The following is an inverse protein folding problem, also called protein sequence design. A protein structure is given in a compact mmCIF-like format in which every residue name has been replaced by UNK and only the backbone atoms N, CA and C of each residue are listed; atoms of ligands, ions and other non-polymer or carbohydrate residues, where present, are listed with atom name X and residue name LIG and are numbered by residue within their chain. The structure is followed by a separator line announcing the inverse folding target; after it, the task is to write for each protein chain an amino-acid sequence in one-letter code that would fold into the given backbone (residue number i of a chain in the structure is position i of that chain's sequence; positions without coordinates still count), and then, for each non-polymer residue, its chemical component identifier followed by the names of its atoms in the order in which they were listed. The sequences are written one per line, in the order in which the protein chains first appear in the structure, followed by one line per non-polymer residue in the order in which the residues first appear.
data_IF_419984927749
#
_entry.id   IF_419984927749
#
_cell.length_a   1.000
_cell.length_b   1.000
_cell.length_c   1.000
_cell.angle_alpha   90.00
_cell.angle_beta   90.00
_cell.angle_gamma   90.00
#
_symmetry.space_group_name_H-M   'P 1'
#
loop_
_entity.id
_entity.type
_entity.pdbx_description
1 polymer ?
#
# COMPACT_ATOMS: atom_id res chain seq x y z
N UNK A 1 -10.70 22.21 13.42
CA UNK A 1 -10.10 20.52 14.61
C UNK A 1 -11.53 19.54 13.96
N UNK A 2 -10.46 18.93 12.95
CA UNK A 2 -10.94 17.55 12.24
C UNK A 2 -10.41 16.29 12.96
N UNK A 3 -11.64 15.31 12.64
CA UNK A 3 -11.48 14.04 13.48
C UNK A 3 -10.40 13.17 13.30
N UNK A 4 -9.98 12.84 13.91
CA UNK A 4 -8.77 11.35 13.98
C UNK A 4 -9.76 10.21 13.89
N UNK A 5 -10.32 9.64 12.70
CA UNK A 5 -11.03 8.50 13.03
C UNK A 5 -9.92 6.93 12.95
N UNK A 6 -10.04 6.97 14.62
CA UNK A 6 -9.45 5.68 15.62
C UNK A 6 -10.59 4.78 14.95
N UNK A 7 -10.02 3.84 14.29
CA UNK A 7 -11.51 2.49 14.24
C UNK A 7 -10.58 1.61 15.27
N UNK A 8 -11.72 1.05 15.98
CA UNK A 8 -11.70 0.11 16.67
C UNK A 8 -12.63 -0.88 16.12
N UNK A 9 -11.34 -2.34 15.66
CA UNK A 9 -11.79 -3.44 15.39
C UNK A 9 -12.02 -4.27 17.03
N UNK A 10 -13.49 -4.36 17.03
CA UNK A 10 -13.68 -5.34 17.97
C UNK A 10 -13.74 -7.37 17.69
N UNK A 11 -13.32 -7.89 18.01
CA UNK A 11 -13.31 -9.13 18.64
C UNK A 11 -14.57 -9.74 18.52
N UNK A 12 -14.63 -10.64 17.31
CA UNK A 12 -15.28 -11.82 17.46
C UNK A 12 -14.84 -13.06 16.37
N UNK A 13 -13.82 -13.57 16.90
CA UNK A 13 -13.65 -15.07 16.08
C UNK A 13 -14.47 -16.39 17.15
N UNK A 14 -15.89 -16.57 16.16
CA UNK A 14 -16.20 -18.14 15.53
C UNK A 14 -17.06 -18.51 15.50
N UNK A 15 -16.67 -19.23 14.48
CA UNK A 15 -17.70 -20.47 14.05
C UNK A 15 -18.31 -19.78 12.45
N UNK A 16 -18.10 -20.32 10.95
CA UNK A 16 -19.20 -20.59 10.28
C UNK A 16 -18.23 -21.56 9.04
N UNK A 17 -19.25 -22.72 8.66
CA UNK A 17 -18.46 -24.04 7.46
C UNK A 17 -18.38 -23.68 6.81
N UNK A 18 -16.96 -24.32 5.74
CA UNK A 18 -16.52 -23.94 4.38
C UNK A 18 -17.61 -24.82 3.45
N UNK A 19 -18.68 -24.17 3.03
CA UNK A 19 -19.05 -23.79 1.57
C UNK A 19 -20.00 -22.62 1.14
N UNK A 20 -19.82 -22.41 0.39
CA UNK A 20 -20.64 -21.16 -0.86
C UNK A 20 -20.35 -20.05 -0.44
N UNK A 21 -19.84 -19.24 -1.78
CA UNK A 21 -19.65 -18.00 -1.41
C UNK A 21 -19.29 -16.89 -0.46
N UNK A 22 -17.87 -16.38 -1.18
CA UNK A 22 -16.88 -15.81 -0.14
C UNK A 22 -17.70 -14.31 -0.65
N UNK A 23 -18.43 -13.66 0.06
CA UNK A 23 -19.41 -12.37 0.54
C UNK A 23 -18.00 -12.19 1.70
N UNK A 24 -17.32 -11.28 1.04
CA UNK A 24 -16.74 -10.91 2.62
C UNK A 24 -17.15 -10.43 4.07
N UNK A 25 -17.07 -10.61 4.77
CA UNK A 25 -17.85 -10.20 5.82
C UNK A 25 -17.48 -8.56 5.93
N UNK A 26 -18.94 -7.77 6.04
CA UNK A 26 -18.56 -6.28 5.72
C UNK A 26 -17.32 -5.71 7.30
N UNK A 27 -17.01 -6.91 8.08
CA UNK A 27 -16.21 -6.04 9.22
C UNK A 27 -14.33 -6.10 8.44
N UNK A 28 -14.20 -6.55 6.46
CA UNK A 28 -12.99 -6.32 6.20
C UNK A 28 -13.12 -5.27 5.59
N UNK A 29 -14.10 -4.49 4.64
CA UNK A 29 -14.04 -3.38 3.89
C UNK A 29 -14.47 -2.09 5.52
N UNK A 30 -13.34 -1.60 4.48
CA UNK A 30 -13.77 0.12 5.34
C UNK A 30 -14.82 1.03 4.54
N UNK A 31 -15.34 1.89 4.83
CA UNK A 31 -15.45 3.00 4.25
C UNK A 31 -15.55 3.12 2.59
N UNK A 32 -16.68 3.95 1.62
CA UNK A 32 -15.96 4.28 0.38
C UNK A 32 -14.83 4.84 0.14
N UNK A 33 -14.06 4.56 -0.41
CA UNK A 33 -12.66 5.25 -0.55
C UNK A 33 -13.55 6.35 -1.81
N UNK A 34 -14.02 6.26 -2.91
CA UNK A 34 -13.94 6.98 -3.99
C UNK A 34 -14.95 6.10 -5.14
N UNK A 35 -15.00 7.25 -6.03
CA UNK A 35 -15.94 6.25 -7.40
C UNK A 35 -14.83 6.30 -9.03
N UNK A 36 -14.47 5.39 -9.35
CA UNK A 36 -13.59 5.02 -10.26
C UNK A 36 -14.07 5.93 -11.40
N UNK A 37 -13.79 7.11 -12.47
CA UNK A 37 -14.17 7.33 -13.37
C UNK A 37 -13.43 7.30 -14.67
N UNK A 38 -13.80 6.04 -15.58
CA UNK A 38 -13.46 5.66 -16.95
C UNK A 38 -14.34 5.94 -17.96
N UNK A 39 -13.27 6.00 -18.83
CA UNK A 39 -14.03 6.17 -20.63
C UNK A 39 -13.86 4.87 -21.01
N UNK A 40 -14.92 4.12 -21.68
CA UNK A 40 -14.80 2.91 -22.03
C UNK A 40 -15.66 1.54 -21.39
N UNK A 41 -15.00 0.42 -21.96
CA UNK A 41 -15.42 -0.72 -21.07
C UNK A 41 -15.69 -1.40 -20.23
N UNK A 42 -14.27 -0.91 -19.64
CA UNK A 42 -14.06 -1.11 -18.02
C UNK A 42 -12.40 -0.60 -17.64
N UNK A 43 -12.45 -0.07 -16.67
CA UNK A 43 -11.36 0.81 -16.13
C UNK A 43 -9.91 -0.01 -16.18
N UNK A 44 -8.77 0.97 -16.75
CA UNK A 44 -7.35 1.18 -16.74
C UNK A 44 -6.37 0.98 -15.12
N UNK A 45 -5.72 0.56 -15.47
CA UNK A 45 -4.35 1.15 -14.52
C UNK A 45 -4.70 2.72 -14.45
N UNK A 46 -4.79 3.42 -15.28
CA UNK A 46 -5.01 4.93 -15.14
C UNK A 46 -5.90 5.56 -14.31
N UNK A 47 -7.05 4.51 -14.89
CA UNK A 47 -8.40 4.97 -14.32
C UNK A 47 -8.42 4.81 -12.54
N UNK A 48 -7.71 3.68 -11.64
CA UNK A 48 -7.63 3.44 -10.68
C UNK A 48 -6.60 4.66 -9.89
N UNK A 49 -5.50 4.04 -10.50
CA UNK A 49 -4.58 5.26 -9.71
C UNK A 49 -4.84 6.98 -9.81
N UNK A 50 -5.61 7.82 -10.67
CA UNK A 50 -6.50 8.58 -11.06
C UNK A 50 -7.07 8.86 -9.35
N UNK A 51 -8.38 7.91 -9.18
CA UNK A 51 -9.13 7.80 -8.55
C UNK A 51 -8.38 7.85 -6.85
N UNK A 52 -7.11 6.87 -6.92
CA UNK A 52 -6.21 6.76 -5.69
C UNK A 52 -5.30 8.34 -5.38
N UNK A 53 -5.72 8.74 -6.30
CA UNK A 53 -5.10 10.40 -6.36
C UNK A 53 -5.65 11.66 -5.99
N UNK A 54 -6.95 11.30 -5.65
CA UNK A 54 -8.18 12.27 -6.04
C UNK A 54 -7.97 12.68 -4.48
N UNK A 55 -7.12 13.07 -3.81
CA UNK A 55 -7.21 13.87 -1.85
C UNK A 55 -6.95 15.15 -2.44
N UNK A 56 -7.30 16.12 -1.60
CA UNK A 56 -7.11 17.49 -1.20
C UNK A 56 -5.91 17.42 -0.69
N UNK A 57 -5.14 17.18 0.03
CA UNK A 57 -4.26 16.85 0.51
C UNK A 57 -3.29 15.52 0.88
N UNK A 58 -1.96 15.21 0.50
CA UNK A 58 -0.88 14.35 -0.27
C UNK A 58 0.45 14.94 1.16
N UNK A 59 0.49 13.84 2.06
CA UNK A 59 1.84 14.16 2.85
C UNK A 59 2.84 14.14 1.35
N UNK A 60 4.17 14.58 1.77
CA UNK A 60 5.25 14.99 1.36
C UNK A 60 5.50 14.36 -0.18
N UNK A 61 6.11 13.11 0.27
CA UNK A 61 6.19 11.97 -0.64
C UNK A 61 5.08 11.61 -1.96
N UNK A 62 3.78 11.43 -1.03
CA UNK A 62 2.76 11.72 -1.74
C UNK A 62 1.94 12.85 -2.80
N UNK A 63 2.38 13.86 -2.48
CA UNK A 63 2.36 15.11 -3.12
C UNK A 63 3.55 15.42 -4.58
N UNK A 64 4.57 14.61 -4.35
CA UNK A 64 5.66 14.82 -5.19
C UNK A 64 5.23 13.54 -6.39
N UNK A 65 4.55 11.84 -5.88
CA UNK A 65 3.88 11.59 -7.21
C UNK A 65 2.87 12.22 -8.08
N UNK A 66 1.63 12.69 -6.96
CA UNK A 66 0.93 13.36 -7.56
C UNK A 66 1.28 14.50 -8.43
N UNK A 67 2.56 15.40 -8.01
CA UNK A 67 2.89 16.24 -9.07
C UNK A 67 3.21 15.46 -10.43
N UNK A 68 3.78 14.36 -10.40
CA UNK A 68 4.46 13.53 -11.92
C UNK A 68 3.31 12.78 -12.00
N UNK A 69 1.93 12.94 -11.72
CA UNK A 69 1.17 12.18 -12.05
C UNK A 69 0.21 13.12 -12.99
N UNK A 70 0.14 14.08 -12.49
CA UNK A 70 -0.71 15.40 -13.08
C UNK A 70 0.50 15.86 -14.33
N UNK A 71 1.68 15.63 -14.23
CA UNK A 71 2.59 15.81 -15.82
C UNK A 71 2.05 14.70 -16.87
N UNK A 72 2.45 13.66 -16.37
CA UNK A 72 1.89 12.63 -17.24
C UNK A 72 0.50 12.63 -17.95
N UNK A 73 -0.64 12.93 -17.10
CA UNK A 73 -2.27 13.20 -17.39
C UNK A 73 -2.27 14.12 -18.67
N UNK A 74 -0.67 15.07 -18.59
CA UNK A 74 -1.01 16.19 -19.48
C UNK A 74 0.19 15.66 -20.71
N UNK A 75 0.48 14.48 -20.45
CA UNK A 75 1.20 14.54 -21.86
C UNK A 75 2.84 14.60 -21.48
N UNK A 76 3.05 15.26 -20.27
CA UNK A 76 4.53 15.81 -20.03
C UNK A 76 5.61 14.55 -19.16
N UNK A 77 6.97 14.75 -19.36
CA UNK A 77 7.87 14.46 -18.88
C UNK A 77 8.25 14.12 -17.11
N UNK A 78 8.24 13.54 -16.43
CA UNK A 78 8.65 13.06 -15.02
C UNK A 78 9.93 14.56 -15.15
N UNK A 79 10.09 14.40 -13.37
CA UNK A 79 11.34 15.77 -13.57
C UNK A 79 12.70 14.89 -13.66
N UNK A 80 13.85 15.62 -12.96
CA UNK A 80 15.12 15.14 -12.78
C UNK A 80 15.70 14.27 -12.29
N UNK A 81 14.97 14.72 -10.98
CA UNK A 81 15.20 13.17 -10.29
C UNK A 81 13.83 11.85 -10.19
N UNK A 82 12.97 12.01 -11.00
CA UNK A 82 11.97 11.38 -11.14
C UNK A 82 11.85 10.17 -12.13
N UNK A 83 11.33 9.01 -12.42
CA UNK A 83 11.13 8.23 -12.99
C UNK A 83 9.38 7.78 -12.58
N UNK A 84 8.40 7.91 -13.81
CA UNK A 84 6.85 7.33 -13.63
C UNK A 84 7.29 6.55 -15.33
N UNK A 85 6.94 4.87 -14.91
CA UNK A 85 6.83 4.15 -15.74
C UNK A 85 5.12 3.87 -15.65
N UNK A 86 4.45 4.15 -16.32
CA UNK A 86 2.77 4.02 -16.68
C UNK A 86 2.90 2.29 -17.80
N UNK A 87 2.53 1.18 -17.68
CA UNK A 87 2.29 0.28 -18.05
C UNK A 87 1.05 -0.07 -18.31
N UNK A 88 0.19 0.15 -19.17
CA UNK A 88 -1.10 0.00 -19.13
C UNK A 88 -1.38 -0.88 -19.93
N UNK A 89 -0.43 -1.97 -20.76
CA UNK A 89 -1.13 -3.01 -20.84
C UNK A 89 -1.02 -4.41 -20.21
N UNK A 90 -0.15 -4.43 -18.98
CA UNK A 90 0.24 -5.43 -17.65
C UNK A 90 -0.56 -4.78 -16.61
N UNK A 91 -1.05 -3.16 -16.68
CA UNK A 91 -2.04 -2.65 -15.75
C UNK A 91 -1.05 -2.52 -14.32
N UNK A 92 0.36 -1.72 -14.63
CA UNK A 92 1.17 -1.50 -13.92
C UNK A 92 1.29 -0.38 -13.56
N UNK A 93 2.01 0.37 -12.71
CA UNK A 93 2.68 1.85 -12.59
C UNK A 93 3.19 1.76 -11.31
N UNK A 94 4.66 2.02 -12.07
CA UNK A 94 6.40 2.41 -11.13
C UNK A 94 6.39 3.99 -11.04
N UNK A 95 6.42 4.82 -9.67
CA UNK A 95 7.32 5.86 -9.73
C UNK A 95 8.30 5.67 -8.57
N UNK A 96 9.41 6.19 -8.79
CA UNK A 96 10.54 6.77 -7.76
C UNK A 96 11.15 8.23 -8.33
N UNK A 97 10.89 8.36 -6.92
CA UNK A 97 11.95 10.01 -6.60
C UNK A 97 13.13 9.61 -5.32
N UNK A 98 14.43 10.42 -6.52
CA UNK A 98 15.11 10.63 -5.63
C UNK A 98 15.35 12.05 -5.13
N UNK A 99 15.80 11.87 -3.95
CA UNK A 99 16.05 13.11 -2.94
C UNK A 99 17.46 13.95 -2.66
N UNK A 100 17.70 14.57 -3.59
CA UNK A 100 19.27 14.82 -4.14
C UNK A 100 20.16 15.66 -3.04
N UNK A 101 18.98 16.16 -1.89
CA UNK A 101 19.70 17.25 -0.43
C UNK A 101 19.88 16.14 0.45
N UNK A 102 19.67 15.28 0.29
CA UNK A 102 20.02 14.46 1.76
C UNK A 102 21.30 13.78 1.32
N UNK A 103 22.02 13.63 2.40
CA UNK A 103 23.60 13.02 2.71
C UNK A 103 24.14 11.62 2.32
N UNK A 104 22.32 10.87 1.85
CA UNK A 104 22.72 9.61 1.66
C UNK A 104 21.99 9.46 0.25
N UNK A 105 22.05 8.35 -0.36
CA UNK A 105 20.87 8.46 -1.37
C UNK A 105 19.63 8.29 -1.17
N UNK A 106 18.62 8.66 -0.83
CA UNK A 106 17.35 8.57 -0.91
C UNK A 106 16.50 8.21 -1.71
N UNK A 107 15.55 7.07 -1.83
CA UNK A 107 14.91 7.13 -2.93
C UNK A 107 13.66 6.46 -2.47
N UNK A 108 12.43 7.38 -2.88
CA UNK A 108 11.09 6.83 -2.36
C UNK A 108 10.42 6.14 -3.69
N UNK A 109 10.25 5.06 -2.94
CA UNK A 109 9.52 4.09 -4.32
C UNK A 109 8.14 3.98 -4.38
N UNK A 110 7.24 4.11 -5.22
CA UNK A 110 5.89 4.20 -5.38
C UNK A 110 5.21 2.77 -6.17
N UNK A 111 4.08 1.73 -6.39
CA UNK A 111 4.02 0.48 -6.91
C UNK A 111 2.15 0.78 -7.18
N UNK A 112 2.14 0.34 -8.52
CA UNK A 112 0.24 0.53 -8.46
C UNK A 112 0.22 -0.89 -8.99
N UNK A 113 -0.66 -1.72 -9.10
CA UNK A 113 -1.52 -3.18 -9.93
C UNK A 113 -2.45 -3.58 -9.50
N UNK A 114 -3.32 -4.06 -10.43
CA UNK A 114 -4.89 -4.69 -9.98
C UNK A 114 -4.64 -6.20 -10.74
N UNK A 115 -5.78 -6.92 -10.08
CA UNK A 115 -6.05 -8.44 -10.04
C UNK A 115 -7.43 -8.49 -10.60
N UNK A 116 -7.94 -9.15 -11.91
CA UNK A 116 -8.71 -9.68 -12.05
C UNK A 116 -9.75 -10.38 -11.18
N UNK A 117 -10.79 -10.34 -9.81
CA UNK A 117 -11.36 -11.25 -8.75
C UNK A 117 -11.94 -12.88 -10.20
N UNK A 118 -11.93 -13.96 -9.58
CA UNK A 118 -12.42 -15.33 -9.90
C UNK A 118 -14.00 -14.96 -10.43
N UNK A 119 -14.88 -13.86 -9.84
CA UNK A 119 -15.75 -14.03 -10.44
C UNK A 119 -16.39 -13.04 -10.96
N UNK A 120 -15.57 -12.48 -12.02
CA UNK A 120 -15.29 -11.12 -12.73
C UNK A 120 -16.28 -10.00 -12.77
N UNK A 121 -16.83 -10.13 -11.41
CA UNK A 121 -17.74 -8.81 -11.03
C UNK A 121 -16.53 -7.95 -10.53
N UNK A 122 -15.31 -8.41 -9.39
CA UNK A 122 -14.59 -7.49 -8.93
C UNK A 122 -13.38 -7.13 -8.82
N UNK A 123 -12.59 -6.15 -9.11
CA UNK A 123 -10.88 -6.52 -8.88
C UNK A 123 -10.68 -5.98 -7.82
N UNK A 124 -9.40 -6.07 -7.64
CA UNK A 124 -8.19 -5.34 -6.51
C UNK A 124 -7.01 -4.55 -6.87
N UNK A 125 -7.35 -3.74 -6.03
CA UNK A 125 -6.22 -2.67 -6.75
C UNK A 125 -5.30 -2.82 -5.34
N UNK A 126 -3.80 -2.66 -5.88
CA UNK A 126 -3.08 -2.78 -4.73
C UNK A 126 -2.32 -0.94 -4.97
N UNK A 127 -1.20 -0.35 -4.01
CA UNK A 127 -0.81 0.34 -3.77
C UNK A 127 0.23 -0.32 -2.96
N UNK A 128 1.71 0.32 -3.65
CA UNK A 128 3.06 -0.32 -2.59
C UNK A 128 3.97 0.80 -2.38
N UNK A 129 4.59 1.17 -1.12
CA UNK A 129 5.28 2.59 -0.80
C UNK A 129 6.55 1.31 -0.20
N UNK A 130 7.72 2.11 -0.37
CA UNK A 130 8.58 1.65 0.11
C UNK A 130 10.23 2.54 -0.29
N UNK A 131 11.33 2.94 1.26
CA UNK A 131 12.17 3.82 0.76
C UNK A 131 13.39 2.77 0.33
N UNK A 132 14.21 3.99 -0.47
CA UNK A 132 15.46 2.59 -0.31
C UNK A 132 16.92 3.55 -0.01
N UNK A 133 17.70 3.66 0.95
CA UNK A 133 18.82 4.60 1.04
C UNK A 133 20.21 3.57 0.56
N UNK A 134 20.71 4.44 -0.05
CA UNK A 134 22.25 3.89 -0.58
C UNK A 134 21.63 2.78 -1.19
N UNK A 135 20.71 2.32 -1.95
CA UNK A 135 20.20 1.30 -2.64
C UNK A 135 19.59 0.26 -2.02
N UNK A 136 19.81 0.42 -0.28
CA UNK A 136 19.61 -0.84 0.46
C UNK A 136 18.10 -0.69 0.97
N UNK A 137 17.01 -0.95 1.28
CA UNK A 137 15.55 -1.26 1.41
C UNK A 137 15.95 -0.68 2.98
N UNK A 138 14.82 0.21 3.18
CA UNK A 138 15.14 1.08 4.63
C UNK A 138 13.64 1.38 5.29
N UNK A 139 13.22 0.95 6.47
CA UNK A 139 11.73 0.89 6.92
C UNK A 139 11.45 2.48 6.92
N UNK A 140 10.55 3.35 6.09
CA UNK A 140 10.23 4.38 5.95
C UNK A 140 8.48 4.79 6.55
N UNK A 141 8.02 5.89 7.08
CA UNK A 141 6.74 6.12 7.48
C UNK A 141 5.93 5.83 6.54
N UNK A 142 5.77 5.68 5.85
CA UNK A 142 4.63 5.56 4.71
C UNK A 142 4.97 3.85 3.86
N UNK A 143 5.69 3.24 4.55
CA UNK A 143 6.52 1.58 3.99
C UNK A 143 5.26 1.05 4.38
N UNK A 144 4.64 0.12 3.30
CA UNK A 144 3.96 -1.03 3.36
C UNK A 144 3.07 -0.94 1.66
N UNK A 145 2.37 -1.91 2.03
CA UNK A 145 1.32 -2.39 1.18
C UNK A 145 -0.58 -1.87 1.28
N UNK A 146 -1.41 -1.11 0.58
CA UNK A 146 -2.53 -1.06 0.79
C UNK A 146 -3.20 -1.49 -0.43
N UNK A 147 -4.58 -2.73 -0.08
CA UNK A 147 -5.96 -2.93 -0.99
C UNK A 147 -6.69 -2.37 -0.95
N UNK A 148 -8.01 -2.23 -2.27
CA UNK A 148 -8.80 -1.45 -2.75
C UNK A 148 -9.51 -2.52 -3.16
N UNK A 149 -10.36 -2.75 -2.94
CA UNK A 149 -11.70 -3.48 -3.80
C UNK A 149 -12.62 -2.69 -4.33
N UNK A 150 -12.42 -3.23 -5.63
CA UNK A 150 -13.36 -2.29 -7.04
C UNK A 150 -14.34 -3.30 -7.02
N UNK A 151 -15.78 -2.55 -7.24
CA UNK A 151 -17.10 -3.31 -7.72
C UNK A 151 -17.05 -2.86 -9.42
N UNK A 152 -17.35 -3.71 -10.13
CA UNK A 152 -17.91 -3.18 -11.83
C UNK A 152 -18.88 -2.46 -12.38
N UNK A 153 -19.96 -3.12 -11.25
CA UNK A 153 -21.03 -2.54 -11.41
C UNK A 153 -21.88 -1.02 -10.64
N UNK A 154 -21.06 -1.02 -9.24
CA UNK A 154 -21.31 0.38 -8.88
C UNK A 154 -20.41 1.16 -9.11
N UNK A 155 -19.07 0.80 -9.70
CA UNK A 155 -17.54 1.07 -9.78
C UNK A 155 -17.15 2.10 -8.40
N UNK A 156 -17.51 1.47 -7.38
CA UNK A 156 -17.01 2.29 -6.51
C UNK A 156 -15.46 1.13 -6.20
N UNK A 157 -14.83 2.71 -5.24
CA UNK A 157 -13.48 1.42 -4.51
C UNK A 157 -13.92 1.79 -3.00
N UNK A 158 -13.37 0.85 -2.40
CA UNK A 158 -13.59 0.38 -0.80
C UNK A 158 -12.56 -0.21 -0.61
N UNK A 159 -11.58 0.77 0.37
CA UNK A 159 -10.72 -0.14 1.38
C UNK A 159 -10.83 -1.22 1.74
N UNK A 160 -9.51 -2.04 1.22
CA UNK A 160 -9.77 -3.29 2.12
C UNK A 160 -8.70 -3.70 2.53
N UNK A 161 -8.90 -4.47 3.57
CA UNK A 161 -7.99 -4.93 4.75
C UNK A 161 -6.97 -5.99 4.21
N UNK A 162 -5.59 -6.04 4.40
CA UNK A 162 -5.05 -7.37 3.87
C UNK A 162 -4.83 -8.52 4.46
N UNK A 163 -5.58 -8.76 5.72
CA UNK A 163 -5.82 -9.76 6.17
C UNK A 163 -7.42 -10.57 5.58
N UNK A 164 -8.31 -9.69 5.20
CA UNK A 164 -9.34 -9.93 4.30
C UNK A 164 -8.87 -11.06 2.73
N UNK A 165 -7.53 -10.50 2.21
CA UNK A 165 -6.92 -11.24 0.96
C UNK A 165 -6.28 -12.28 1.74
N UNK A 166 -5.76 -12.50 2.86
CA UNK A 166 -4.97 -14.09 3.42
C UNK A 166 -3.47 -13.55 3.68
N UNK A 167 -3.37 -12.37 3.56
CA UNK A 167 -2.05 -11.54 3.96
C UNK A 167 -1.81 -10.93 5.07
N UNK A 168 -0.56 -11.18 5.76
CA UNK A 168 -0.47 -10.95 7.19
C UNK A 168 0.40 -10.02 7.29
N UNK A 169 0.34 -8.70 7.29
CA UNK A 169 1.28 -7.85 7.53
C UNK A 169 1.83 -6.90 8.88
N UNK A 170 1.58 -7.78 9.93
CA UNK A 170 2.32 -7.89 11.37
C UNK A 170 4.10 -6.99 11.07
N UNK A 171 4.06 -6.33 9.89
CA UNK A 171 5.27 -5.97 9.97
C UNK A 171 5.10 -4.80 9.71
N UNK A 172 4.02 -4.06 9.45
CA UNK A 172 3.54 -3.02 8.87
C UNK A 172 3.24 -1.66 10.15
N UNK A 173 4.23 -0.51 10.48
CA UNK A 173 3.71 0.12 11.47
C UNK A 173 3.80 1.45 10.66
N UNK A 174 3.10 2.55 11.10
CA UNK A 174 3.32 4.01 10.53
C UNK A 174 3.69 4.71 11.94
N UNK A 175 4.68 5.79 12.33
CA UNK A 175 4.80 7.03 13.05
C UNK A 175 4.73 8.28 12.96
N UNK A 176 4.79 8.88 14.29
CA UNK A 176 4.48 10.44 13.47
C UNK A 176 6.04 11.13 14.62
N UNK A 177 6.49 11.77 14.08
CA UNK A 177 7.83 12.11 14.90
C UNK A 177 6.93 13.67 15.58
N UNK A 178 7.26 14.20 16.76
CA UNK A 178 6.67 14.95 17.46
C UNK A 178 7.57 16.20 17.83
N UNK A 179 7.38 17.18 17.84
CA UNK A 179 8.41 18.36 18.37
C UNK A 179 8.91 18.20 20.14
N UNK A 180 8.42 17.61 20.49
CA UNK A 180 8.58 17.30 21.81
C UNK A 180 10.11 16.17 21.65
N UNK A 181 10.47 15.56 21.02
CA UNK A 181 11.84 14.49 20.89
C UNK A 181 11.24 13.07 21.01
N UNK A 182 9.49 13.00 20.65
CA UNK A 182 8.83 11.87 21.07
C UNK A 182 8.63 11.14 19.46
N UNK A 183 7.98 9.57 19.50
CA UNK A 183 7.46 9.11 18.15
C UNK A 183 6.00 8.54 19.23
N UNK A 184 5.26 8.92 18.32
CA UNK A 184 3.93 7.99 18.29
C UNK A 184 3.79 7.10 17.17
N UNK A 185 3.64 5.80 17.98
CA UNK A 185 3.60 4.54 16.94
C UNK A 185 2.20 3.86 16.46
N UNK A 186 1.71 4.09 15.71
CA UNK A 186 0.60 3.15 15.04
C UNK A 186 1.08 1.81 14.80
N UNK A 187 0.43 1.18 15.71
CA UNK A 187 0.38 -0.29 15.33
C UNK A 187 -0.69 -0.51 14.78
N UNK A 188 -0.61 -1.03 13.21
CA UNK A 188 -1.45 -1.65 12.85
C UNK A 188 -2.81 -2.59 13.76
N UNK A 189 -1.97 -3.71 14.71
CA UNK A 189 -2.86 -4.54 15.63
C UNK A 189 -2.66 -3.93 17.38
N UNK A 190 -2.49 -2.93 16.70
CA UNK A 190 -2.91 -2.36 18.95
C UNK A 190 -4.00 -1.57 18.94
N UNK A 191 -4.76 -1.30 19.79
CA UNK A 191 -6.16 -0.67 19.85
C UNK A 191 -5.52 0.78 20.14
N UNK A 192 -4.31 1.02 20.80
CA UNK A 192 -3.76 2.40 20.91
C UNK A 192 -2.49 2.99 20.61
N UNK A 193 -2.02 4.07 19.86
CA UNK A 193 -1.08 4.10 19.51
C UNK A 193 0.48 4.37 20.45
N UNK A 194 1.35 3.94 20.52
CA UNK A 194 2.36 4.01 21.63
C UNK A 194 3.39 4.94 21.58
N UNK A 195 3.35 5.80 22.64
CA UNK A 195 4.20 7.03 22.85
C UNK A 195 5.52 5.84 22.77
N UNK A 196 7.07 7.25 22.40
CA UNK A 196 8.08 6.18 22.75
C UNK A 196 8.79 7.39 22.80
N UNK A 197 10.36 7.47 23.21
CA UNK A 197 11.47 8.75 23.36
C UNK A 197 11.72 8.31 21.38
N UNK A 198 12.17 9.80 20.57
CA UNK A 198 13.31 9.55 19.78
C UNK A 198 14.32 8.07 19.88
N UNK A 199 15.16 8.56 20.91
CA UNK A 199 16.18 7.40 20.92
C UNK A 199 15.93 5.77 21.12
N UNK A 200 14.65 5.79 22.04
CA UNK A 200 14.19 4.58 22.30
C UNK A 200 13.43 3.82 20.83
N UNK A 201 12.83 5.04 19.99
CA UNK A 201 12.59 4.47 18.53
C UNK A 201 13.31 4.24 17.55
N UNK A 202 14.52 5.02 17.35
CA UNK A 202 15.75 4.64 16.86
C UNK A 202 16.40 3.32 17.17
N UNK A 203 16.39 2.87 18.24
CA UNK A 203 16.41 1.68 18.64
C UNK A 203 15.78 0.51 18.17
N UNK A 204 14.15 0.79 18.71
CA UNK A 204 13.64 -0.30 17.95
C UNK A 204 13.14 -0.40 16.70
N UNK A 205 13.53 0.47 16.12
CA UNK A 205 13.47 0.12 14.50
C UNK A 205 14.57 -0.31 13.55
N UNK A 206 15.91 -0.41 14.25
CA UNK A 206 16.49 -1.08 13.77
C UNK A 206 16.63 -2.91 14.27
N UNK A 207 15.79 -2.90 14.96
CA UNK A 207 15.59 -4.51 15.44
C UNK A 207 14.63 -4.95 14.79
N UNK A 208 13.17 -3.98 14.04
CA UNK A 208 12.37 -4.30 13.95
C UNK A 208 12.18 -5.36 12.76
N UNK A 209 11.74 -6.22 12.34
CA UNK A 209 10.92 -6.56 11.19
C UNK A 209 10.60 -5.72 10.50
N UNK A 210 10.88 -5.54 8.99
CA UNK A 210 9.96 -5.08 7.89
C UNK A 210 10.07 -5.36 6.51
N UNK A 211 8.64 -5.36 5.94
CA UNK A 211 8.86 -5.71 4.67
C UNK A 211 8.53 -5.17 3.49
N UNK A 212 9.12 -5.32 2.29
CA UNK A 212 8.63 -4.61 1.33
C UNK A 212 8.01 -5.67 0.23
N UNK A 213 7.09 -5.23 -0.24
CA UNK A 213 6.24 -5.71 -1.22
C UNK A 213 6.13 -5.26 -2.57
N UNK A 214 6.74 -6.24 -3.54
CA UNK A 214 7.12 -5.71 -4.57
C UNK A 214 5.66 -6.25 -5.58
N UNK A 215 5.10 -5.21 -6.18
CA UNK A 215 4.00 -5.67 -6.77
C UNK A 215 4.54 -5.97 -8.28
N UNK A 216 3.74 -7.45 -8.86
CA UNK A 216 4.21 -7.63 -10.24
C UNK A 216 3.74 -6.88 -11.34
N UNK A 217 4.51 -6.43 -11.79
CA UNK A 217 4.53 -5.95 -13.55
C UNK A 217 4.07 -6.28 -14.50
N UNK A 218 4.83 -8.04 -14.38
CA UNK A 218 4.47 -9.11 -15.12
C UNK A 218 3.94 -10.33 -14.20
N UNK A 219 2.70 -11.03 -14.91
CA UNK A 219 2.45 -12.38 -13.69
C UNK A 219 1.32 -11.45 -12.32
N UNK A 220 1.20 -12.32 -11.41
CA UNK A 220 0.03 -11.88 -10.69
C UNK A 220 0.37 -11.88 -9.22
N UNK A 221 2.22 -12.46 -9.07
CA UNK A 221 2.29 -13.27 -7.53
C UNK A 221 3.32 -11.76 -6.73
N UNK A 222 3.17 -11.38 -5.87
CA UNK A 222 3.62 -10.63 -5.03
C UNK A 222 5.00 -11.44 -4.65
N UNK A 223 6.32 -10.55 -4.69
CA UNK A 223 7.46 -10.60 -3.97
C UNK A 223 7.59 -9.90 -2.60
N UNK A 224 7.88 -10.09 -1.68
CA UNK A 224 7.91 -10.29 0.20
C UNK A 224 9.30 -10.16 0.44
N UNK A 225 10.27 -8.88 0.79
CA UNK A 225 11.14 -9.42 1.29
C UNK A 225 11.00 -8.98 2.79
N UNK A 226 11.35 -9.90 3.40
CA UNK A 226 11.23 -9.38 4.88
C UNK A 226 12.62 -8.90 5.68
N UNK A 227 12.79 -8.09 6.32
CA UNK A 227 14.04 -7.95 6.90
C UNK A 227 14.02 -8.21 8.42
N UNK A 228 14.60 -9.21 9.40
CA UNK A 228 14.84 -9.09 10.50
C UNK A 228 16.46 -9.40 10.47
N UNK A 229 16.90 -7.89 11.29
CA UNK A 229 17.87 -8.28 12.55
C UNK A 229 18.92 -8.48 11.68
N UNK A 230 19.16 -8.02 10.56
CA UNK A 230 19.95 -7.78 9.30
C UNK A 230 20.16 -8.79 8.03
N UNK A 231 18.95 -10.05 8.64
CA UNK A 231 19.06 -11.09 7.36
C UNK A 231 17.61 -10.65 6.84
N UNK A 232 18.00 -10.94 5.20
CA UNK A 232 16.84 -11.19 4.24
C UNK A 232 16.12 -12.14 4.37
N UNK A 233 14.58 -12.43 4.25
CA UNK A 233 13.96 -13.32 3.97
C UNK A 233 13.32 -13.01 3.06
N UNK A 234 12.84 -13.86 1.33
CA UNK A 234 12.21 -14.04 0.43
C UNK A 234 11.07 -14.60 0.47
N UNK A 235 9.57 -13.91 1.01
CA UNK A 235 8.59 -14.94 0.13
C UNK A 235 7.75 -14.32 -1.03
N UNK A 236 7.23 -15.37 -1.60
CA UNK A 236 6.31 -15.02 -2.51
C UNK A 236 4.77 -15.15 -2.24
N UNK A 237 3.88 -14.40 -2.79
CA UNK A 237 2.49 -14.36 -2.63
C UNK A 237 1.78 -14.86 -3.69
N UNK A 238 0.80 -15.91 -4.02
CA UNK A 238 0.60 -16.27 -4.94
C UNK A 238 -1.22 -16.07 -5.37
N UNK A 239 -1.54 -15.29 -6.09
CA UNK A 239 -2.30 -15.27 -6.73
C UNK A 239 -3.47 -16.50 -7.06
N UNK A 240 -4.41 -16.50 -5.81
CA UNK A 240 -5.48 -17.37 -6.44
C UNK A 240 -6.58 -17.11 -6.75
N UNK A 241 -7.10 -15.74 -7.21
CA UNK A 241 -8.24 -15.53 -8.12
C UNK A 241 -9.07 -15.05 -6.69
N UNK A 242 -8.85 -14.94 -5.63
CA UNK A 242 -9.63 -14.17 -4.39
C UNK A 242 -8.65 -13.23 -3.53
N UNK A 243 -7.56 -14.27 -2.92
CA UNK A 243 -6.79 -14.32 -2.18
C UNK A 243 -5.55 -15.07 -2.08
N UNK A 244 -4.62 -14.35 -1.44
CA UNK A 244 -3.03 -14.60 -1.85
C UNK A 244 -2.70 -16.05 -1.14
N UNK A 245 -2.17 -16.85 -0.89
CA UNK A 245 -1.34 -17.85 -0.93
C UNK A 245 0.23 -17.89 -0.55
N UNK A 246 0.81 -18.03 0.61
CA UNK A 246 2.19 -17.90 0.71
C UNK A 246 2.50 -19.25 -0.05
N UNK A 247 3.94 -18.98 -0.84
CA UNK A 247 4.20 -20.05 -1.61
C UNK A 247 5.09 -20.82 -0.95
N UNK A 248 5.07 -22.47 -1.09
CA UNK A 248 5.67 -23.20 0.10
C UNK A 248 7.11 -23.44 -1.01
#
# INVERSE_FOLDING_TARGET
MKAIVVSAVLLLADMIPASATDVYPDSVLCEAYGTVQYKGKAPSIVDFVTCLQDSEEHPEFFGDFYDAWQRHLRGRSPGPHERLTVDRRHGYVFYECRYPDDEQDVRGCMEYCFWNCADGKHKIVAQSVYFLYDGEASPGQYDGVQFFLYDNDTHVMKHLLAEGLGIDLSWGVTWDYNDDNTVTLYDLDASQPRLMSRADFDQWLVKRPYAVYRLPRQGKDIAVTIYVGGRQEQRRLVWGGWKFAVAR
#
